data_IF_338803157923
#
_entry.id   IF_338803157923
#
_cell.length_a   1.000
_cell.length_b   1.000
_cell.length_c   1.000
_cell.angle_alpha   90.00
_cell.angle_beta   90.00
_cell.angle_gamma   90.00
#
_symmetry.space_group_name_H-M   'P 1'
#
loop_
_entity.id
_entity.type
_entity.pdbx_description
1 polymer ?
#
# COMPACT_ATOMS: atom_id res chain seq x y z
N UNK A 1 -10.88 -1.78 -11.16
CA UNK A 1 -10.17 -2.28 -10.27
C UNK A 1 -8.34 -1.92 -11.05
N UNK A 2 -7.69 -2.53 -9.62
CA UNK A 2 -6.19 -2.83 -10.08
C UNK A 2 -6.10 -4.32 -10.75
N UNK A 3 -5.55 -4.09 -11.65
CA UNK A 3 -5.49 -5.61 -12.62
C UNK A 3 -3.82 -5.32 -13.25
N UNK A 4 -3.29 -6.55 -12.43
CA UNK A 4 -1.95 -6.88 -12.50
C UNK A 4 -1.67 -7.32 -13.97
N UNK A 5 -0.38 -7.43 -14.72
CA UNK A 5 -0.18 -7.70 -16.07
C UNK A 5 -0.16 -9.13 -16.43
N UNK A 6 0.67 -9.39 -14.93
CA UNK A 6 0.70 -10.80 -14.99
C UNK A 6 1.00 -11.39 -13.51
N UNK A 7 0.36 -12.97 -13.30
CA UNK A 7 0.49 -13.48 -11.48
C UNK A 7 1.42 -14.54 -11.85
N UNK A 8 2.18 -14.48 -13.11
CA UNK A 8 3.17 -15.11 -12.73
C UNK A 8 4.30 -14.59 -11.65
N UNK A 9 4.76 -16.27 -10.78
CA UNK A 9 5.78 -15.42 -9.84
C UNK A 9 7.17 -15.79 -9.84
N UNK A 10 7.61 -14.11 -10.18
CA UNK A 10 9.48 -14.23 -10.31
C UNK A 10 10.31 -15.32 -9.18
N UNK A 11 10.87 -15.52 -9.67
CA UNK A 11 12.12 -16.58 -9.09
C UNK A 11 12.12 -16.13 -7.57
N UNK A 12 12.71 -14.90 -7.12
CA UNK A 12 13.40 -14.76 -6.34
C UNK A 12 11.86 -13.63 -5.21
N UNK A 13 10.67 -14.14 -6.17
CA UNK A 13 8.96 -13.66 -4.96
C UNK A 13 8.60 -15.21 -4.50
N UNK A 14 8.45 -15.08 -3.32
CA UNK A 14 7.57 -16.45 -2.73
C UNK A 14 6.30 -15.82 -1.97
N UNK A 15 5.42 -16.49 -2.04
CA UNK A 15 4.06 -16.63 -0.82
C UNK A 15 4.72 -16.68 0.30
N UNK A 16 4.15 -15.31 1.19
CA UNK A 16 4.76 -15.68 2.67
C UNK A 16 3.36 -15.31 3.36
N UNK A 17 3.34 -15.55 4.62
CA UNK A 17 2.63 -15.00 5.63
C UNK A 17 3.62 -14.19 6.61
N UNK A 18 3.28 -13.33 7.00
CA UNK A 18 3.43 -12.18 8.34
C UNK A 18 2.91 -12.21 9.47
N UNK A 19 3.56 -13.07 10.33
CA UNK A 19 2.30 -13.33 11.46
C UNK A 19 2.93 -12.16 12.90
N UNK A 20 2.04 -11.69 13.68
CA UNK A 20 1.83 -10.65 13.85
C UNK A 20 0.48 -10.96 15.19
N UNK A 21 0.71 -9.68 15.93
CA UNK A 21 -0.29 -9.55 17.53
C UNK A 21 -1.54 -9.14 16.68
N UNK A 22 -1.89 -9.02 15.35
CA UNK A 22 -3.02 -8.45 15.12
C UNK A 22 -3.65 -9.14 13.97
N UNK A 23 -2.75 -10.50 13.69
CA UNK A 23 -3.23 -11.91 12.74
C UNK A 23 -2.19 -12.33 11.80
N UNK A 24 -2.23 -13.24 11.00
CA UNK A 24 -1.31 -13.71 10.19
C UNK A 24 -1.82 -12.90 9.00
N UNK A 25 -1.34 -11.93 8.10
CA UNK A 25 -1.36 -11.23 6.78
C UNK A 25 -0.68 -12.00 5.61
N UNK A 26 -1.00 -12.44 4.65
CA UNK A 26 -0.84 -12.80 3.40
C UNK A 26 0.15 -11.48 2.86
N UNK A 27 0.94 -12.29 2.47
CA UNK A 27 2.30 -11.24 1.78
C UNK A 27 3.00 -11.98 0.64
N UNK A 28 3.58 -11.27 -0.70
CA UNK A 28 4.48 -12.14 -1.33
C UNK A 28 6.19 -11.26 -0.68
N UNK A 29 7.06 -11.99 -0.61
CA UNK A 29 8.13 -11.68 -0.44
C UNK A 29 9.10 -11.74 -1.10
N UNK A 30 9.91 -10.65 -1.76
CA UNK A 30 11.37 -10.79 -2.42
C UNK A 30 12.48 -10.54 -1.79
N UNK A 31 13.79 -11.40 -1.72
CA UNK A 31 14.93 -11.29 -1.20
C UNK A 31 16.01 -10.93 -2.30
N UNK A 32 16.96 -10.66 -1.42
CA UNK A 32 18.62 -10.41 -2.73
C UNK A 32 18.88 -12.08 -3.03
N UNK A 33 19.56 -11.87 -3.96
CA UNK A 33 19.54 -13.01 -4.65
C UNK A 33 21.14 -14.36 -4.15
N UNK A 34 21.73 -13.08 -3.24
CA UNK A 34 22.82 -13.26 -2.74
C UNK A 34 22.50 -13.24 -0.89
N UNK A 35 21.44 -13.91 -0.19
CA UNK A 35 20.86 -14.03 0.68
C UNK A 35 21.07 -12.88 1.38
N UNK A 36 22.11 -11.79 1.25
CA UNK A 36 22.47 -10.69 2.51
C UNK A 36 22.00 -9.74 2.60
N UNK A 37 21.14 -8.98 3.05
CA UNK A 37 20.23 -7.79 2.98
C UNK A 37 21.25 -6.16 3.76
N UNK A 38 21.84 -5.41 2.59
CA UNK A 38 22.54 -4.94 3.08
C UNK A 38 21.69 -3.56 3.70
N UNK A 39 20.69 -3.36 3.31
CA UNK A 39 19.84 -2.44 2.93
C UNK A 39 18.01 -2.48 4.06
N UNK A 40 17.98 -1.55 4.32
CA UNK A 40 16.49 -1.60 5.10
C UNK A 40 15.18 -2.05 4.34
N UNK A 41 14.51 -2.85 5.05
CA UNK A 41 13.31 -3.55 4.01
C UNK A 41 12.50 -2.70 3.79
N UNK A 42 11.60 -3.24 2.90
CA UNK A 42 9.95 -2.01 2.27
C UNK A 42 9.02 -2.66 2.61
N UNK A 43 7.60 -2.22 2.84
CA UNK A 43 6.61 -2.95 2.99
C UNK A 43 5.41 -2.51 2.18
N UNK A 44 5.03 -2.98 1.09
CA UNK A 44 3.84 -2.10 0.30
C UNK A 44 2.32 -2.35 0.54
N UNK A 45 1.46 -1.61 0.29
CA UNK A 45 0.63 -1.47 0.98
C UNK A 45 -0.39 -1.33 -0.67
N UNK A 46 -1.73 -2.13 -0.75
CA UNK A 46 -2.48 -2.00 -2.09
C UNK A 46 -3.15 -1.16 -1.93
N UNK A 47 -3.60 -0.89 -3.16
CA UNK A 47 -5.50 0.27 -3.12
C UNK A 47 -6.47 -0.41 -2.98
N UNK A 48 -7.18 0.27 -2.91
CA UNK A 48 -8.76 -0.24 -2.85
C UNK A 48 -8.81 -1.33 -3.72
N UNK A 49 -9.94 -2.90 -4.10
CA UNK A 49 -9.47 -4.12 -4.66
C UNK A 49 -8.64 -4.46 -4.95
N UNK A 50 -7.74 -4.33 -4.24
CA UNK A 50 -6.12 -4.66 -4.80
C UNK A 50 -5.67 -5.73 -4.24
N UNK A 51 -4.70 -6.61 -4.09
CA UNK A 51 -3.71 -7.34 -3.77
C UNK A 51 -2.25 -7.07 -3.55
N UNK A 52 -1.42 -8.25 -2.77
CA UNK A 52 -0.29 -7.72 -2.87
C UNK A 52 0.36 -8.43 -4.65
N UNK A 53 -0.35 -9.00 -5.33
CA UNK A 53 0.22 -9.45 -6.52
C UNK A 53 0.26 -8.03 -7.35
N UNK A 54 -0.47 -6.66 -7.21
CA UNK A 54 -0.36 -5.68 -7.85
C UNK A 54 1.09 -5.06 -8.09
N UNK A 55 2.04 -5.58 -6.87
CA UNK A 55 3.39 -5.15 -6.72
C UNK A 55 4.18 -6.29 -7.79
N UNK A 56 3.83 -7.29 -8.23
CA UNK A 56 5.02 -8.62 -8.41
C UNK A 56 6.13 -8.23 -9.89
N UNK A 57 5.49 -6.58 -10.06
CA UNK A 57 6.54 -6.32 -11.38
C UNK A 57 7.32 -5.54 -11.03
N UNK A 58 7.25 -4.80 -9.40
CA UNK A 58 8.14 -4.46 -8.63
C UNK A 58 9.23 -5.29 -8.11
N UNK A 59 8.47 -6.11 -7.53
CA UNK A 59 9.15 -6.77 -6.12
C UNK A 59 10.58 -7.62 -6.50
N UNK A 60 10.81 -7.85 -7.67
CA UNK A 60 12.22 -8.49 -8.24
C UNK A 60 13.26 -7.24 -8.37
N UNK A 61 12.84 -6.30 -8.91
CA UNK A 61 14.16 -4.98 -9.40
C UNK A 61 14.21 -4.44 -7.64
N UNK A 62 13.48 -4.41 -7.21
CA UNK A 62 13.58 -3.79 -5.76
C UNK A 62 14.35 -4.33 -4.96
N UNK A 63 14.09 -5.92 -5.03
CA UNK A 63 14.96 -6.84 -4.36
C UNK A 63 16.10 -6.75 -4.67
N UNK A 64 15.94 -7.19 -5.45
CA UNK A 64 18.20 -6.99 -6.78
C UNK A 64 18.41 -5.74 -6.39
N UNK A 65 18.45 -4.58 -5.47
CA UNK A 65 19.06 -3.40 -4.63
C UNK A 65 19.21 -4.06 -3.67
N UNK A 66 19.91 -4.89 -2.72
CA UNK A 66 20.06 -5.55 -1.67
C UNK A 66 19.20 -5.08 -0.78
N UNK A 67 17.88 -5.41 -0.65
CA UNK A 67 17.34 -5.63 0.45
C UNK A 67 15.84 -6.57 0.55
N UNK A 68 15.00 -7.18 2.14
CA UNK A 68 14.08 -7.50 1.83
C UNK A 68 12.94 -6.50 1.05
N UNK A 69 11.71 -7.08 0.46
CA UNK A 69 10.54 -6.74 0.10
C UNK A 69 9.11 -7.42 0.50
N UNK A 70 8.74 -6.65 1.13
CA UNK A 70 7.13 -7.30 1.38
C UNK A 70 5.85 -6.59 1.05
N UNK A 71 5.32 -7.31 0.04
CA UNK A 71 4.05 -6.39 0.04
C UNK A 71 3.16 -7.67 0.55
N UNK A 72 1.98 -7.21 0.98
CA UNK A 72 1.02 -7.08 1.94
C UNK A 72 -0.05 -7.65 1.39
N UNK A 73 -1.67 -8.01 1.59
CA UNK A 73 -2.79 -7.78 1.98
C UNK A 73 -3.10 -7.26 2.71
N UNK A 74 -3.92 -6.28 2.56
CA UNK A 74 -4.43 -5.34 3.88
C UNK A 74 -5.95 -6.47 4.20
N UNK A 75 -6.13 -6.31 5.47
CA UNK A 75 -7.05 -6.79 6.64
C UNK A 75 -8.80 -6.90 5.59
N UNK A 76 -9.10 -8.02 5.34
CA UNK A 76 -10.36 -8.58 4.47
C UNK A 76 -10.24 -8.22 2.87
N UNK A 77 -8.54 -7.94 2.49
CA UNK A 77 -8.61 -8.27 1.01
C UNK A 77 -7.90 -9.41 0.74
N UNK A 78 -8.36 -10.21 -0.30
CA UNK A 78 -7.68 -11.65 -0.44
C UNK A 78 -7.61 -12.46 0.15
N UNK A 79 -6.40 -13.09 0.80
CA UNK A 79 -5.45 -14.05 1.43
C UNK A 79 -5.56 -13.34 3.14
N UNK A 80 -5.99 -12.10 3.27
CA UNK A 80 -5.84 -11.73 4.61
C UNK A 80 -6.79 -12.40 5.60
N UNK A 81 -6.92 -11.67 6.95
CA UNK A 81 -7.46 -12.06 7.57
C UNK A 81 -9.13 -11.50 7.82
N UNK A 82 -10.47 -11.66 7.57
CA UNK A 82 -10.90 -10.73 7.83
C UNK A 82 -11.80 -9.98 9.27
N UNK A 83 -11.89 -9.07 9.43
CA UNK A 83 -12.87 -8.74 10.93
C UNK A 83 -14.04 -9.30 11.15
N UNK A 84 -14.72 -9.28 11.94
CA UNK A 84 -15.96 -9.35 12.82
C UNK A 84 -17.02 -8.26 11.84
N UNK A 85 -16.85 -7.16 11.79
CA UNK A 85 -17.90 -6.24 11.97
C UNK A 85 -17.00 -5.25 10.74
N UNK A 86 -17.55 -4.15 10.76
CA UNK A 86 -17.45 -2.91 9.64
C UNK A 86 -15.83 -2.00 10.91
N UNK A 87 -16.16 -2.13 12.02
CA UNK A 87 -15.24 -1.44 13.02
C UNK A 87 -13.51 -1.86 13.06
N UNK A 88 -13.76 -3.18 12.76
CA UNK A 88 -12.27 -3.56 12.56
C UNK A 88 -11.85 -3.49 11.15
N UNK A 89 -12.09 -2.56 10.40
CA UNK A 89 -12.06 -2.09 8.56
C UNK A 89 -11.48 -0.53 9.12
N UNK A 90 -11.94 0.22 10.05
CA UNK A 90 -11.52 1.31 10.30
C UNK A 90 -10.20 1.98 9.62
N UNK A 91 -9.86 3.16 9.68
CA UNK A 91 -8.80 3.55 9.14
C UNK A 91 -7.66 3.11 9.76
N UNK A 92 -8.07 3.77 10.94
CA UNK A 92 -7.34 3.26 12.69
C UNK A 92 -6.23 1.80 12.53
N UNK A 93 -7.66 1.19 12.50
CA UNK A 93 -7.47 -0.04 12.50
C UNK A 93 -6.42 -0.62 10.91
N UNK A 94 -6.80 -0.72 9.72
CA UNK A 94 -5.88 -0.96 9.42
C UNK A 94 -4.27 -0.11 9.00
N UNK A 95 -3.95 0.76 9.47
CA UNK A 95 -3.26 1.94 9.41
C UNK A 95 -2.11 1.00 10.78
N UNK A 96 -3.17 0.42 11.74
CA UNK A 96 -2.09 -0.28 13.22
C UNK A 96 -2.01 -1.75 12.42
N UNK A 97 -2.92 -2.90 11.56
CA UNK A 97 -2.33 -3.59 11.21
C UNK A 97 -1.21 -3.54 9.94
N UNK A 98 -0.88 -2.51 9.04
CA UNK A 98 0.49 -1.95 8.57
C UNK A 98 1.79 -2.04 9.28
N UNK A 99 1.51 -1.09 10.36
CA UNK A 99 2.62 -0.96 11.18
C UNK A 99 3.14 -2.16 12.25
N UNK A 100 1.84 -3.20 12.89
CA UNK A 100 2.16 -4.86 12.58
C UNK A 100 3.17 -5.54 12.01
N UNK A 101 2.57 -5.21 10.76
CA UNK A 101 3.61 -5.87 9.68
C UNK A 101 5.10 -5.41 9.59
N UNK A 102 4.96 -3.76 9.40
CA UNK A 102 6.33 -3.21 9.14
C UNK A 102 7.08 -3.37 9.94
N UNK A 103 6.57 -3.71 11.58
CA UNK A 103 7.24 -4.22 12.85
C UNK A 103 7.87 -5.62 12.40
N UNK A 104 7.29 -6.34 12.20
CA UNK A 104 7.68 -7.87 12.01
C UNK A 104 8.72 -8.08 11.14
N UNK A 105 8.69 -7.00 10.25
CA UNK A 105 9.55 -7.34 8.60
C UNK A 105 10.72 -6.70 9.37
N UNK A 106 10.29 -5.68 10.26
CA UNK A 106 11.59 -4.84 10.54
C UNK A 106 12.49 -6.16 11.37
N UNK A 107 11.63 -6.73 12.26
CA UNK A 107 12.53 -7.37 13.14
C UNK A 107 12.83 -8.41 12.41
N UNK A 108 12.56 -9.57 11.69
CA UNK A 108 12.95 -10.52 10.79
C UNK A 108 14.81 -10.06 10.02
N UNK A 109 14.46 -8.88 9.63
CA UNK A 109 15.61 -8.13 8.66
C UNK A 109 16.48 -7.47 9.87
N UNK A 110 16.66 -7.15 10.43
CA UNK A 110 17.67 -7.29 11.65
C UNK A 110 18.11 -8.58 12.74
N UNK A 111 17.74 -9.48 12.54
CA UNK A 111 17.64 -10.60 13.68
C UNK A 111 18.98 -11.25 12.21
N UNK A 112 18.79 -10.79 10.65
CA UNK A 112 19.50 -11.53 9.73
C UNK A 112 21.30 -10.31 9.88
N UNK A 113 21.15 -9.32 10.66
CA UNK A 113 21.77 -8.64 10.13
C UNK A 113 23.10 -8.25 11.87
N UNK A 114 24.42 -8.91 11.81
CA UNK A 114 25.11 -8.07 12.70
C UNK A 114 26.16 -7.29 12.20
N UNK A 115 25.44 -6.71 11.38
CA UNK A 115 25.68 -4.91 10.73
C UNK A 115 25.61 -3.73 11.49
N UNK A 116 25.93 -2.26 11.53
CA UNK A 116 26.00 -1.89 12.34
C UNK A 116 25.03 -0.56 12.43
N UNK A 117 23.96 -0.59 11.33
CA UNK A 117 22.82 0.01 11.19
C UNK A 117 21.83 -0.39 12.81
N UNK A 118 22.06 -0.32 13.98
CA UNK A 118 21.43 -0.35 14.55
C UNK A 118 19.86 0.16 14.99
N UNK A 119 19.22 0.83 13.70
CA UNK A 119 17.66 1.31 14.02
C UNK A 119 16.59 0.50 13.70
N UNK A 120 15.77 0.06 13.95
CA UNK A 120 14.68 -0.89 13.62
C UNK A 120 13.88 0.24 12.34
N UNK A 121 12.67 -0.75 11.51
CA UNK A 121 12.06 0.61 10.39
C UNK A 121 12.02 0.00 9.10
N UNK A 122 10.89 0.67 8.61
CA UNK A 122 11.05 0.14 6.85
C UNK A 122 10.84 1.33 6.46
N UNK A 123 11.02 0.89 4.87
CA UNK A 123 10.38 2.06 3.93
C UNK A 123 9.06 1.90 3.72
N UNK A 124 7.91 2.69 3.97
CA UNK A 124 6.25 2.15 3.97
C UNK A 124 5.99 2.59 2.45
N UNK A 125 5.51 2.28 1.63
CA UNK A 125 4.91 2.90 0.26
C UNK A 125 3.35 1.94 0.29
N UNK A 126 3.00 2.89 0.02
CA UNK A 126 1.18 2.73 -0.43
C UNK A 126 0.94 3.25 -1.47
N UNK A 127 -0.32 2.02 -1.94
CA UNK A 127 -0.83 2.57 -3.39
C UNK A 127 -1.85 2.68 -3.33
N UNK A 128 -2.87 4.19 -3.69
CA UNK A 128 -4.26 4.39 -3.74
C UNK A 128 -4.67 5.02 -2.38
N UNK A 129 -5.83 3.65 -2.00
CA UNK A 129 -6.02 3.67 -0.87
C UNK A 129 -5.27 3.51 0.26
N UNK A 130 -4.30 2.49 -0.30
CA UNK A 130 -3.16 1.99 0.37
C UNK A 130 -2.38 3.59 0.78
N UNK A 131 -1.99 4.37 -0.01
CA UNK A 131 -1.35 5.08 0.37
C UNK A 131 -2.29 6.35 1.32
N UNK A 132 -3.18 5.98 1.69
CA UNK A 132 -4.12 7.13 3.00
C UNK A 132 -3.85 5.84 3.83
N UNK A 133 -4.00 4.80 4.19
CA UNK A 133 -3.51 4.23 5.42
C UNK A 133 -2.26 3.93 5.36
N UNK A 134 -0.99 4.05 5.16
CA UNK A 134 0.50 4.22 4.86
C UNK A 134 0.41 5.68 5.65
N UNK A 135 0.32 6.51 4.73
CA UNK A 135 0.10 7.92 5.74
C UNK A 135 -0.73 7.91 7.15
N UNK A 136 -1.54 7.26 7.66
CA UNK A 136 -2.29 7.26 8.78
C UNK A 136 -1.59 6.09 9.41
N UNK A 137 -0.86 5.33 9.16
CA UNK A 137 0.38 4.39 9.62
C UNK A 137 1.35 5.37 9.94
N UNK A 138 1.88 6.28 9.23
CA UNK A 138 3.29 6.93 9.82
C UNK A 138 2.88 8.15 10.76
N UNK A 139 1.77 8.35 10.59
CA UNK A 139 1.31 9.48 11.41
C UNK A 139 1.12 9.25 13.00
N UNK A 140 0.78 7.73 12.74
CA UNK A 140 0.64 6.58 13.97
C UNK A 140 1.93 6.02 14.72
N UNK A 141 2.96 6.22 14.13
CA UNK A 141 4.04 5.40 14.24
C UNK A 141 5.40 6.27 13.97
N UNK A 142 5.22 7.42 14.77
CA UNK A 142 6.55 7.88 14.33
C UNK A 142 7.71 7.70 14.79
N UNK A 143 8.86 7.68 13.10
CA UNK A 143 10.16 6.65 13.95
C UNK A 143 10.65 5.13 13.98
N UNK A 144 9.61 4.77 13.42
CA UNK A 144 9.62 3.22 12.78
C UNK A 144 9.50 3.36 11.14
N UNK A 145 9.05 4.45 10.04
CA UNK A 145 8.69 4.41 9.52
C UNK A 145 10.14 5.16 8.66
N UNK A 146 10.64 4.95 7.76
CA UNK A 146 12.16 5.26 7.64
C UNK A 146 12.10 6.33 6.65
N UNK A 147 10.80 6.17 5.20
CA UNK A 147 10.64 7.34 4.18
C UNK A 147 8.79 6.45 4.15
N UNK A 148 8.30 7.01 3.67
CA UNK A 148 6.91 7.33 3.01
C UNK A 148 7.05 7.48 1.20
N UNK A 149 6.42 6.18 0.62
CA UNK A 149 6.00 6.97 -1.03
C UNK A 149 4.90 6.49 -0.95
N UNK A 150 4.03 7.40 -1.93
CA UNK A 150 2.21 7.28 -2.05
C UNK A 150 2.30 7.36 -3.25
N UNK A 151 1.79 6.00 -3.70
CA UNK A 151 1.67 6.07 -5.53
C UNK A 151 0.68 6.00 -5.60
N UNK A 152 0.34 7.22 -6.76
CA UNK A 152 -1.16 7.06 -7.18
C UNK A 152 -2.30 7.56 -6.01
N UNK A 153 -1.85 8.14 -5.21
CA UNK A 153 -2.70 8.66 -3.76
C UNK A 153 -2.91 10.05 -3.84
N UNK A 154 -4.10 10.27 -3.26
CA UNK A 154 -4.28 11.75 -3.10
C UNK A 154 -3.95 12.77 -1.47
N UNK A 155 -4.99 13.60 -0.94
CA UNK A 155 -4.46 14.48 0.29
C UNK A 155 -5.50 13.37 1.09
N UNK A 156 -6.58 13.41 -0.04
CA UNK A 156 -8.39 12.70 1.15
C UNK A 156 -8.60 11.98 0.03
N UNK A 157 -9.82 12.69 0.23
CA UNK A 157 -11.65 12.03 -0.46
C UNK A 157 -11.07 11.45 -1.42
N UNK A 158 -11.44 10.68 -2.41
CA UNK A 158 -11.21 10.91 -4.12
C UNK A 158 -12.41 11.50 -4.56
N UNK A 159 -12.67 12.00 -5.23
CA UNK A 159 -13.39 12.49 -6.64
C UNK A 159 -13.87 12.18 -7.88
N UNK A 160 -14.38 13.10 -8.43
CA UNK A 160 -14.56 12.58 -9.64
C UNK A 160 -15.04 11.41 -10.35
N UNK A 161 -14.93 11.00 -11.47
CA UNK A 161 -15.85 9.83 -11.53
C UNK A 161 -15.91 8.56 -10.86
N UNK A 162 -14.52 8.68 -10.34
CA UNK A 162 -14.28 7.71 -9.38
C UNK A 162 -14.54 7.49 -8.26
N UNK A 163 -15.88 8.66 -7.45
CA UNK A 163 -16.35 8.74 -6.36
C UNK A 163 -17.69 8.07 -6.97
N UNK A 164 -18.09 8.68 -8.33
CA UNK A 164 -19.51 8.09 -8.60
C UNK A 164 -19.41 6.79 -8.75
N UNK A 165 -18.65 6.19 -9.52
CA UNK A 165 -18.56 4.45 -9.41
C UNK A 165 -18.66 3.98 -7.93
N UNK A 166 -17.75 4.68 -7.08
CA UNK A 166 -17.71 4.28 -5.88
C UNK A 166 -19.31 4.18 -5.02
N UNK A 167 -19.81 5.53 -5.38
CA UNK A 167 -21.17 5.49 -4.84
C UNK A 167 -22.42 4.51 -5.36
N UNK A 168 -22.34 4.39 -6.49
CA UNK A 168 -23.05 3.39 -7.50
C UNK A 168 -22.85 1.86 -6.34
N UNK A 169 -21.44 1.65 -6.39
CA UNK A 169 -21.20 -0.02 -5.61
C UNK A 169 -21.87 -0.01 -4.50
N UNK A 170 -21.96 1.22 -3.73
CA UNK A 170 -22.10 1.28 -1.99
C UNK A 170 -23.76 1.30 -2.24
N UNK A 171 -24.62 1.68 -3.11
CA UNK A 171 -25.81 2.07 -3.32
C UNK A 171 -26.45 0.54 -3.49
N UNK A 172 -25.80 -0.33 -4.02
CA UNK A 172 -26.01 -1.91 -4.29
C UNK A 172 -25.52 -2.73 -3.11
N UNK A 173 -24.22 -2.43 -2.85
CA UNK A 173 -23.76 -3.31 -1.78
C UNK A 173 -24.56 -3.02 -0.41
N UNK A 174 -24.87 -1.63 -0.02
CA UNK A 174 -24.92 -1.02 1.33
C UNK A 174 -26.17 -0.02 1.55
N UNK A 175 -27.40 -0.43 0.57
CA UNK A 175 -28.52 0.43 0.33
C UNK A 175 -29.17 1.13 1.86
N UNK A 176 -29.23 0.21 2.93
CA UNK A 176 -29.60 0.87 3.92
C UNK A 176 -28.67 1.14 4.49
N UNK A 177 -27.62 1.68 4.59
CA UNK A 177 -26.17 2.29 4.92
C UNK A 177 -25.69 1.63 6.82
N UNK A 178 -25.93 0.11 6.64
CA UNK A 178 -25.63 -0.61 7.30
C UNK A 178 -26.55 -0.70 8.68
N UNK A 179 -28.29 -0.18 8.40
CA UNK A 179 -29.15 -0.43 9.45
C UNK A 179 -29.32 -1.53 9.44
N UNK A 180 -29.88 -2.51 8.81
CA UNK A 180 -30.13 -3.75 8.88
C UNK A 180 -29.29 -5.03 9.28
N UNK A 181 -27.89 -4.61 9.48
CA UNK A 181 -27.07 -5.47 9.89
C UNK A 181 -26.18 -5.46 8.75
N UNK A 182 -24.82 -6.34 8.95
CA UNK A 182 -23.84 -6.77 7.64
C UNK A 182 -24.65 -8.20 7.44
N UNK A 183 -25.38 -8.97 6.70
CA UNK A 183 -25.27 -10.28 6.28
C UNK A 183 -23.88 -10.58 4.89
N UNK A 184 -23.09 -11.37 5.76
CA UNK A 184 -22.11 -11.39 5.20
C UNK A 184 -21.76 -12.48 3.78
N UNK A 185 -22.72 -13.38 3.98
CA UNK A 185 -23.12 -14.74 2.93
C UNK A 185 -24.26 -13.54 1.55
N UNK A 186 -24.93 -12.97 2.22
CA UNK A 186 -25.87 -12.23 1.21
C UNK A 186 -25.04 -11.23 0.77
N UNK A 187 -23.75 -10.54 1.24
CA UNK A 187 -22.97 -9.52 0.38
C UNK A 187 -21.87 -10.43 -0.48
N UNK A 188 -21.43 -11.75 0.09
CA UNK A 188 -21.08 -11.78 -0.90
C UNK A 188 -21.62 -12.70 -2.38
N UNK A 189 -23.39 -13.23 -1.76
CA UNK A 189 -23.35 -13.54 -3.47
C UNK A 189 -23.89 -12.21 -4.56
N UNK A 190 -23.67 -11.19 -3.59
CA UNK A 190 -24.29 -9.60 -4.14
C UNK A 190 -22.45 -9.65 -4.98
N UNK A 191 -21.99 -9.78 -4.55
CA UNK A 191 -20.52 -9.19 -5.01
C UNK A 191 -20.27 -10.20 -5.92
N UNK A 192 -20.25 -11.61 -6.26
CA UNK A 192 -20.10 -12.58 -6.82
C UNK A 192 -20.83 -12.64 -8.55
N UNK A 193 -22.42 -11.98 -8.22
CA UNK A 193 -23.23 -11.65 -8.97
C UNK A 193 -22.34 -10.51 -9.83
N UNK A 194 -22.40 -9.10 -9.21
CA UNK A 194 -21.71 -8.28 -9.96
C UNK A 194 -20.45 -8.51 -10.54
N UNK A 195 -19.38 -9.76 -10.06
CA UNK A 195 -18.68 -9.86 -11.08
C UNK A 195 -19.06 -10.56 -12.39
N UNK A 196 -19.75 -11.87 -12.46
CA UNK A 196 -20.19 -12.64 -13.37
C UNK A 196 -21.17 -11.58 -14.17
N UNK A 197 -21.81 -11.06 -13.69
CA UNK A 197 -22.62 -9.96 -14.55
C UNK A 197 -21.85 -8.75 -15.78
N UNK A 198 -20.73 -8.19 -14.66
CA UNK A 198 -20.10 -6.64 -15.14
C UNK A 198 -18.80 -7.01 -15.46
N UNK A 199 -18.04 -7.50 -14.34
CA UNK A 199 -16.89 -7.29 -14.22
C UNK A 199 -15.91 -8.28 -14.98
N UNK A 200 -16.46 -9.73 -15.08
CA UNK A 200 -15.70 -10.45 -16.05
C UNK A 200 -16.29 -9.83 -17.48
N UNK A 201 -17.21 -10.00 -17.80
CA UNK A 201 -17.64 -9.61 -19.16
C UNK A 201 -16.50 -8.99 -19.70
N UNK A 202 -16.65 -7.10 -18.72
CA UNK A 202 -15.81 -6.20 -19.34
C UNK A 202 -14.33 -6.70 -19.43
N UNK A 203 -13.53 -7.07 -18.24
CA UNK A 203 -12.23 -7.91 -18.43
C UNK A 203 -11.91 -8.50 -19.37
N UNK A 204 -12.85 -9.00 -20.10
CA UNK A 204 -13.26 -10.05 -21.20
C UNK A 204 -12.87 -8.95 -22.61
N UNK A 205 -13.11 -8.26 -22.49
CA UNK A 205 -13.64 -7.29 -23.87
C UNK A 205 -12.14 -6.52 -24.20
N UNK A 206 -11.76 -5.94 -22.99
CA UNK A 206 -10.96 -5.09 -22.65
C UNK A 206 -9.38 -6.52 -22.87
N UNK A 207 -9.30 -7.56 -23.29
CA UNK A 207 -8.90 -8.10 -24.25
C UNK A 207 -7.98 -8.71 -22.48
N UNK A 208 -8.26 -9.25 -21.94
CA UNK A 208 -7.77 -9.33 -20.14
C UNK A 208 -7.05 -11.12 -20.28
N UNK A 209 -5.91 -11.17 -19.91
CA UNK A 209 -5.63 -12.99 -20.40
C UNK A 209 -6.28 -13.84 -19.09
N UNK A 210 -6.57 -15.33 -19.72
CA UNK A 210 -7.66 -15.90 -19.13
C UNK A 210 -7.07 -16.50 -17.53
N UNK A 211 -5.68 -16.30 -17.31
CA UNK A 211 -5.27 -16.65 -16.20
C UNK A 211 -5.44 -15.19 -15.04
N UNK A 212 -5.30 -14.57 -15.82
CA UNK A 212 -5.31 -12.46 -14.42
C UNK A 212 -6.87 -12.92 -14.67
N UNK A 213 -7.93 -13.47 -15.10
CA UNK A 213 -9.39 -13.52 -15.24
C UNK A 213 -9.77 -14.29 -14.06
N UNK A 214 -8.79 -15.19 -14.11
CA UNK A 214 -9.25 -16.58 -13.04
C UNK A 214 -9.00 -15.73 -11.86
N UNK A 215 -8.22 -15.47 -11.70
CA UNK A 215 -6.97 -14.36 -10.29
C UNK A 215 -8.44 -13.84 -10.16
N UNK A 216 -8.61 -12.84 -11.12
CA UNK A 216 -9.31 -11.57 -10.36
C UNK A 216 -10.87 -12.22 -10.03
N UNK A 217 -11.39 -13.11 -10.16
CA UNK A 217 -12.35 -13.80 -9.56
C UNK A 217 -12.15 -14.30 -8.22
N UNK A 218 -10.91 -14.91 -7.95
CA UNK A 218 -10.96 -15.90 -7.02
C UNK A 218 -10.49 -14.35 -6.06
N UNK A 219 -9.63 -13.50 -6.18
CA UNK A 219 -9.29 -12.31 -5.43
C UNK A 219 -10.73 -11.88 -5.23
N UNK A 220 -11.77 -11.70 -5.98
CA UNK A 220 -12.93 -10.88 -5.91
C UNK A 220 -14.12 -11.27 -4.79
N UNK A 221 -14.24 -13.04 -5.09
CA UNK A 221 -14.78 -13.77 -3.66
C UNK A 221 -14.18 -14.66 -2.43
N UNK A 222 -12.98 -14.19 -2.40
CA UNK A 222 -12.17 -14.21 -0.97
C UNK A 222 -12.15 -12.51 -0.66
N UNK A 223 -12.14 -11.77 -0.94
CA UNK A 223 -12.16 -10.26 -0.37
C UNK A 223 -13.41 -10.35 0.36
N UNK A 224 -13.34 -9.84 1.81
CA UNK A 224 -14.69 -9.74 2.52
C UNK A 224 -15.18 -8.12 2.17
N UNK A 225 -17.13 -8.49 1.78
CA UNK A 225 -17.80 -7.74 1.16
C UNK A 225 -18.00 -6.84 2.53
N UNK A 226 -17.94 -6.91 3.94
CA UNK A 226 -17.86 -5.96 4.67
C UNK A 226 -16.85 -4.80 4.90
N UNK A 227 -15.45 -5.83 4.35
CA UNK A 227 -14.17 -4.56 4.19
C UNK A 227 -14.24 -3.95 3.17
N UNK A 228 -14.69 -4.14 1.87
CA UNK A 228 -15.06 -3.49 0.49
C UNK A 228 -15.72 -2.39 1.00
N UNK A 229 -16.85 -2.48 1.76
CA UNK A 229 -18.29 -1.13 2.16
C UNK A 229 -17.58 -0.53 3.13
N UNK A 230 -16.61 -0.87 4.13
CA UNK A 230 -16.31 -0.05 4.91
C UNK A 230 -14.78 0.95 4.04
N UNK A 231 -14.15 0.48 3.33
CA UNK A 231 -12.98 1.15 2.49
C UNK A 231 -13.54 2.15 1.48
N UNK A 232 -14.44 1.42 0.66
CA UNK A 232 -15.22 2.58 -0.13
C UNK A 232 -15.99 3.44 0.16
N UNK A 233 -16.30 3.33 1.49
CA UNK A 233 -16.86 4.75 2.37
C UNK A 233 -15.64 5.06 3.19
N UNK A 234 -14.62 5.05 3.23
CA UNK A 234 -13.28 5.62 3.32
C UNK A 234 -13.04 6.36 2.35
N UNK A 235 -12.92 5.99 1.45
CA UNK A 235 -12.15 6.70 0.06
C UNK A 235 -13.15 7.89 -0.34
N UNK A 236 -14.40 8.08 0.15
CA UNK A 236 -15.37 8.71 -0.08
C UNK A 236 -15.24 9.80 0.95
N UNK A 237 -14.78 9.46 1.97
CA UNK A 237 -14.87 10.37 3.14
C UNK A 237 -13.49 10.71 3.74
N UNK A 238 -12.63 10.33 3.16
CA UNK A 238 -11.14 10.28 4.17
C UNK A 238 -10.81 11.92 3.82
N UNK A 239 -10.37 12.23 5.36
CA UNK A 239 -10.23 13.75 5.51
C UNK A 239 -8.79 13.83 4.75
N UNK A 240 -8.34 15.22 4.58
CA UNK A 240 -6.99 15.97 4.12
C UNK A 240 -6.43 16.18 5.13
N UNK A 241 -5.20 14.84 5.53
CA UNK A 241 -4.77 15.11 6.68
C UNK A 241 -3.07 15.46 6.18
N UNK A 242 -2.86 16.05 4.79
CA UNK A 242 -1.29 16.06 4.59
C UNK A 242 -0.69 17.24 5.51
N UNK A 243 -1.19 18.17 5.98
CA UNK A 243 -0.39 19.48 6.99
C UNK A 243 -0.28 18.78 8.60
N UNK A 244 -1.19 17.67 8.65
CA UNK A 244 -0.26 16.59 9.85
C UNK A 244 0.69 15.83 9.47
N UNK A 245 1.07 15.12 8.01
CA UNK A 245 1.66 14.40 7.71
C UNK A 245 3.04 15.65 7.39
N UNK A 246 2.81 16.94 6.96
CA UNK A 246 3.83 17.71 6.56
C UNK A 246 4.45 18.30 7.98
N UNK A 247 3.91 17.99 9.40
CA UNK A 247 4.88 17.93 10.50
C UNK A 247 5.85 17.10 10.88
N UNK A 248 5.83 16.11 10.20
CA UNK A 248 6.49 15.05 10.10
C UNK A 248 8.12 15.32 9.07
N UNK A 249 7.42 16.25 8.46
CA UNK A 249 8.72 16.23 6.96
C UNK A 249 9.40 17.53 7.34
N UNK A 250 8.81 18.19 8.07
CA UNK A 250 10.07 19.11 8.67
C UNK A 250 11.10 18.83 9.94
N UNK A 251 12.55 20.00 9.86
CA UNK A 251 13.20 19.17 10.81
C UNK A 251 12.76 19.53 12.21
N UNK A 252 13.09 18.73 13.29
CA UNK A 252 12.38 18.49 14.38
C UNK A 252 12.86 19.77 15.12
N UNK A 253 11.73 20.71 16.10
CA UNK A 253 12.57 21.56 17.16
C UNK A 253 12.92 20.57 18.31
N UNK A 254 13.92 22.20 18.95
CA UNK A 254 15.03 21.11 19.77
C UNK A 254 14.17 20.16 20.78
N UNK A 255 13.07 20.11 21.61
CA UNK A 255 12.81 18.99 22.30
C UNK A 255 12.15 17.95 21.52
N UNK A 256 12.11 18.05 20.11
CA UNK A 256 11.72 16.49 19.56
C UNK A 256 13.03 15.68 19.13
N UNK A 257 14.16 16.16 19.20
CA UNK A 257 15.67 15.15 18.62
C UNK A 257 15.76 13.96 19.53
N UNK A 258 15.64 12.65 18.87
CA UNK A 258 16.81 11.86 17.87
C UNK A 258 16.27 12.02 16.33
N UNK A 259 14.89 12.68 15.92
CA UNK A 259 14.43 12.34 14.86
C UNK A 259 14.76 13.31 14.12
N UNK A 260 15.09 12.95 12.88
CA UNK A 260 15.45 13.31 11.14
C UNK A 260 14.16 13.59 10.81
N UNK A 261 13.43 14.31 10.12
CA UNK A 261 12.46 14.94 8.96
C UNK A 261 12.16 13.03 8.42
N UNK A 262 10.87 13.02 8.33
CA UNK A 262 10.74 11.94 7.72
C UNK A 262 10.37 11.83 5.71
N UNK A 263 11.71 11.20 5.17
CA UNK A 263 11.40 11.83 4.07
C UNK A 263 10.25 11.06 3.36
N UNK A 264 9.67 12.06 2.39
CA UNK A 264 8.76 11.79 1.58
C UNK A 264 8.73 12.04 -0.03
N UNK A 265 8.44 10.48 -0.68
CA UNK A 265 8.34 10.37 -2.18
C UNK A 265 6.70 10.64 -2.82
N UNK A 266 6.48 11.39 -3.86
CA UNK A 266 5.24 10.97 -4.40
C UNK A 266 5.23 10.44 -5.85
N UNK A 267 4.80 9.79 -6.38
CA UNK A 267 4.80 8.61 -7.47
C UNK A 267 3.27 9.27 -8.08
N UNK A 268 3.26 9.46 -9.34
CA UNK A 268 1.76 9.00 -10.14
C UNK A 268 1.97 9.30 -11.42
N UNK A 269 1.45 8.55 -11.96
CA UNK A 269 1.11 8.64 -13.67
C UNK A 269 0.48 9.83 -14.08
N UNK A 270 1.05 10.37 -15.54
CA UNK A 270 0.83 11.80 -16.10
C UNK A 270 -0.69 11.52 -16.98
N UNK A 271 -1.61 10.39 -16.60
CA UNK A 271 -2.95 10.22 -16.93
C UNK A 271 -3.33 9.81 -16.03
N UNK A 272 -3.33 9.46 -14.62
CA UNK A 272 -3.75 9.55 -13.49
C UNK A 272 -5.27 10.07 -13.23
N UNK A 273 -6.22 8.75 -13.03
CA UNK A 273 -7.44 9.81 -12.93
C UNK A 273 -8.54 9.65 -11.71
N UNK A 274 -7.84 9.21 -10.99
CA UNK A 274 -8.24 9.02 -9.54
C UNK A 274 -7.83 10.39 -8.62
N UNK A 275 -6.59 10.45 -8.62
CA UNK A 275 -6.28 11.96 -8.03
C UNK A 275 -5.42 12.45 -9.46
N UNK A 276 -5.87 13.49 -10.07
CA UNK A 276 -5.52 14.00 -11.08
C UNK A 276 -3.83 14.62 -10.51
N UNK A 277 -3.30 14.59 -11.87
CA UNK A 277 -1.72 14.66 -11.83
C UNK A 277 -1.63 16.39 -11.13
N UNK A 278 -2.62 17.25 -10.82
CA UNK A 278 -2.26 18.68 -10.46
C UNK A 278 -2.28 18.87 -8.95
N UNK A 279 -3.08 17.31 -8.36
CA UNK A 279 -3.76 17.34 -7.10
C UNK A 279 -2.53 16.69 -6.42
N UNK A 280 -1.62 15.58 -6.98
CA UNK A 280 -0.63 14.97 -6.21
C UNK A 280 0.49 15.72 -6.25
N UNK A 281 0.69 17.00 -7.30
CA UNK A 281 1.97 17.70 -7.62
C UNK A 281 1.87 18.53 -6.60
N UNK A 282 0.52 19.73 -5.97
CA UNK A 282 0.26 20.12 -5.11
C UNK A 282 0.13 19.74 -3.48
N UNK A 283 -0.50 18.22 -3.45
CA UNK A 283 0.25 17.27 -2.47
C UNK A 283 1.68 17.03 -1.97
N UNK A 284 2.44 16.85 -3.43
CA UNK A 284 3.65 16.65 -3.14
C UNK A 284 4.52 18.39 -2.40
N UNK A 285 4.31 19.56 -2.91
CA UNK A 285 4.47 20.51 -2.41
C UNK A 285 4.10 20.94 -1.11
N UNK A 286 3.23 20.59 -0.66
CA UNK A 286 2.61 21.18 0.67
C UNK A 286 3.28 19.98 1.93
N UNK A 287 3.76 18.57 1.22
CA UNK A 287 4.67 17.82 2.37
C UNK A 287 5.97 18.11 1.89
N UNK A 288 6.57 18.99 1.48
CA UNK A 288 8.14 19.28 1.11
C UNK A 288 8.95 17.97 0.33
N UNK A 289 7.50 17.43 -0.62
CA UNK A 289 8.43 15.54 -1.38
C UNK A 289 8.70 15.47 -2.33
N UNK A 290 9.82 14.59 -2.27
CA UNK A 290 10.12 14.54 -3.53
C UNK A 290 9.20 13.80 -4.62
N UNK A 291 9.16 14.04 -5.91
CA UNK A 291 8.27 13.77 -6.74
C UNK A 291 8.99 13.31 -7.89
N UNK A 292 8.00 12.05 -8.46
CA UNK A 292 8.00 11.06 -9.49
C UNK A 292 6.84 11.49 -10.41
N UNK A 293 6.99 12.28 -11.54
CA UNK A 293 5.64 11.78 -12.59
C UNK A 293 6.26 11.10 -13.83
N UNK A 294 5.13 10.06 -13.56
CA UNK A 294 5.65 8.59 -15.04
C UNK A 294 4.56 8.63 -15.99
N UNK A 295 5.92 9.09 -17.08
CA UNK A 295 4.79 9.18 -18.49
C UNK A 295 4.58 8.35 -18.97
N UNK A 296 3.43 8.66 -19.61
CA UNK A 296 2.21 7.06 -20.30
C UNK A 296 1.67 6.36 -19.11
N UNK A 297 1.69 6.13 -18.03
CA UNK A 297 1.21 5.74 -17.05
C UNK A 297 -0.09 6.59 -16.42
N UNK A 298 -1.13 5.78 -15.61
CA UNK A 298 -2.13 6.11 -15.46
C UNK A 298 -1.94 6.12 -13.64
N UNK A 299 -3.37 5.81 -13.13
CA UNK A 299 -3.32 5.04 -12.04
C UNK A 299 -2.25 4.44 -10.98
N UNK A 300 -1.97 3.19 -11.50
CA UNK A 300 -1.13 2.00 -11.23
C UNK A 300 0.25 1.84 -11.56
N UNK A 301 1.35 2.80 -11.51
CA UNK A 301 2.42 2.95 -11.99
C UNK A 301 3.45 1.68 -11.92
N UNK A 302 3.21 0.97 -10.42
CA UNK A 302 4.04 0.33 -10.53
C UNK A 302 3.46 -1.59 -11.04
N UNK A 303 2.43 -1.33 -11.83
CA UNK A 303 2.20 -2.30 -12.72
C UNK A 303 2.32 -1.56 -13.97
N UNK A 304 2.19 -0.37 -14.52
CA UNK A 304 1.94 0.37 -16.21
C UNK A 304 3.81 0.41 -16.44
N UNK A 305 4.89 0.95 -15.66
CA UNK A 305 5.89 1.15 -15.71
C UNK A 305 6.75 0.17 -14.59
N UNK A 306 6.73 -0.67 -14.43
CA UNK A 306 7.71 -1.18 -13.10
C UNK A 306 8.92 -0.81 -12.95
N UNK A 307 9.65 -0.66 -14.03
CA UNK A 307 11.28 -0.43 -14.30
C UNK A 307 11.71 1.40 -14.03
N UNK A 308 10.34 2.04 -14.24
CA UNK A 308 11.11 3.71 -13.58
C UNK A 308 10.07 3.52 -12.66
N UNK A 309 8.82 2.96 -11.72
CA UNK A 309 9.06 2.83 -10.45
C UNK A 309 9.79 2.50 -9.27
N UNK A 310 10.51 1.31 -10.19
CA UNK A 310 11.42 0.58 -8.89
C UNK A 310 12.50 1.31 -8.94
N UNK A 311 12.98 2.27 -10.24
CA UNK A 311 13.93 3.25 -10.37
C UNK A 311 14.01 4.21 -9.39
N UNK A 312 12.66 4.98 -9.39
CA UNK A 312 12.49 6.01 -8.50
C UNK A 312 12.36 5.42 -7.25
N UNK A 313 12.05 4.31 -6.69
CA UNK A 313 11.59 3.83 -4.99
C UNK A 313 12.91 3.34 -4.88
N UNK A 314 13.79 2.95 -5.54
CA UNK A 314 15.52 2.33 -5.11
C UNK A 314 16.37 3.88 -4.96
N UNK A 315 16.15 4.73 -5.62
CA UNK A 315 17.08 5.95 -5.75
C UNK A 315 16.29 6.69 -4.58
N UNK A 316 15.19 6.83 -4.30
CA UNK A 316 14.63 7.78 -3.34
C UNK A 316 15.19 6.76 -1.73
N UNK A 317 15.01 5.61 -1.83
CA UNK A 317 14.75 5.06 -0.48
C UNK A 317 16.56 4.80 -0.11
N UNK A 318 17.14 4.83 -1.46
CA UNK A 318 19.14 5.05 -1.19
C UNK A 318 19.64 6.69 -0.35
N UNK A 319 19.12 6.75 -0.92
CA UNK A 319 19.03 8.44 -0.34
C UNK A 319 18.84 8.87 1.00
N UNK A 320 17.21 8.47 1.21
CA UNK A 320 16.85 8.54 2.54
C UNK A 320 17.29 7.38 3.73
N UNK A 321 18.28 6.44 3.34
CA UNK A 321 19.29 5.92 4.25
C UNK A 321 20.56 6.66 4.50
N UNK A 322 21.21 7.30 3.40
CA UNK A 322 22.08 8.31 3.83
C UNK A 322 21.92 8.99 4.36
N UNK A 323 20.99 9.82 4.45
CA UNK A 323 20.42 10.95 4.84
C UNK A 323 20.54 11.04 6.64
N UNK A 324 20.49 9.81 7.15
CA UNK A 324 20.38 9.19 8.81
C UNK A 324 21.26 9.16 8.93
N UNK A 325 21.90 9.91 10.31
CA UNK A 325 22.87 9.84 10.93
C UNK A 325 23.51 8.64 11.73
N UNK A 326 24.45 7.86 11.59
CA UNK A 326 24.73 6.65 12.44
C UNK A 326 24.48 7.05 13.39
N UNK A 327 23.77 5.64 14.72
CA UNK A 327 23.61 5.94 15.39
C UNK A 327 24.39 5.62 16.48
N UNK A 328 24.83 6.83 17.88
CA UNK A 328 26.18 6.04 18.21
C UNK A 328 26.42 5.31 18.71
N UNK A 329 27.06 4.27 19.22
CA UNK A 329 27.38 2.77 19.56
C UNK A 329 27.22 3.21 20.94
N UNK A 330 27.00 2.49 21.59
CA UNK A 330 26.63 2.96 23.13
C UNK A 330 27.89 2.31 23.38
N UNK A 331 28.99 2.97 23.97
CA UNK A 331 30.23 3.09 24.98
C UNK A 331 31.46 2.70 23.68
N UNK A 332 32.27 3.80 23.50
CA UNK A 332 33.32 4.30 23.36
C UNK A 332 34.10 4.68 24.62
#
# INVERSE_FOLDING_TARGET
MSTPRSVEMPYRVRSAKVTTERGDFAALEAQPGHGVCERRPAVLVPGFTGSKEDFLPVLEPLAAADRTVVAMDLRGQYQSPQAADRAGYAPGELAADVMAVADAVSRDSAASETGPHGSAGVHLVGHSMGGLIARDAALLATGRVLSLTLIGSGPGAIGGQRAIVLRQLLDVLDPHQGRDGDDRDQLSAIVAQLWREHLEPQARLDGTDERIIAFLSERTHQTCPIGLIAMARYLLTCPDRIDELAALTRPPGPADAPRGPLPVLVIYGENDDAWPPDVQHRMARRLHAERSCIPGAAHSPAVEAPDTTARALTTFWNAAERRRPATPQPGS
#
